data_IF_181462065131
#
_entry.id   IF_181462065131
#
_cell.length_a   1.000
_cell.length_b   1.000
_cell.length_c   1.000
_cell.angle_alpha   90.00
_cell.angle_beta   90.00
_cell.angle_gamma   90.00
#
_symmetry.space_group_name_H-M   'P 1'
#
loop_
_entity.id
_entity.type
_entity.pdbx_description
1 polymer ?
#
# COMPACT_ATOMS: atom_id res chain seq x y z
N UNK A 1 72.44 -30.27 -42.11
CA UNK A 1 72.42 -30.00 -40.88
C UNK A 1 71.11 -29.16 -40.55
N UNK A 2 70.09 -29.26 -40.33
CA UNK A 2 68.67 -28.48 -40.40
C UNK A 2 68.60 -28.46 -38.81
N UNK A 3 68.34 -26.96 -38.82
CA UNK A 3 68.09 -26.42 -36.77
C UNK A 3 66.62 -26.52 -37.08
N UNK A 4 65.86 -26.94 -36.39
CA UNK A 4 64.54 -26.89 -35.59
C UNK A 4 64.32 -25.78 -34.58
N UNK A 5 63.55 -24.79 -35.21
CA UNK A 5 63.60 -24.12 -34.29
C UNK A 5 61.60 -24.12 -33.73
N UNK A 6 61.56 -24.53 -32.84
CA UNK A 6 60.28 -24.46 -31.92
C UNK A 6 59.29 -23.25 -31.93
N UNK A 7 58.13 -22.91 -32.45
CA UNK A 7 57.53 -22.29 -32.16
C UNK A 7 56.79 -22.57 -31.29
N UNK A 8 56.25 -21.92 -29.77
CA UNK A 8 55.97 -21.97 -28.07
C UNK A 8 54.75 -21.12 -28.76
N UNK A 9 53.70 -21.49 -29.18
CA UNK A 9 52.36 -20.66 -29.78
C UNK A 9 51.67 -21.13 -27.49
N UNK A 10 52.14 -19.66 -27.29
CA UNK A 10 51.11 -19.08 -25.87
C UNK A 10 49.82 -18.99 -26.42
N UNK A 11 48.62 -19.48 -25.76
CA UNK A 11 47.04 -20.06 -25.54
C UNK A 11 46.91 -18.69 -24.48
N UNK A 12 46.84 -17.46 -24.80
CA UNK A 12 46.02 -16.81 -23.76
C UNK A 12 44.63 -17.23 -23.71
N UNK A 13 44.02 -18.07 -22.69
CA UNK A 13 43.02 -18.39 -22.46
C UNK A 13 42.57 -16.81 -21.46
N UNK A 14 41.45 -16.12 -22.64
CA UNK A 14 40.77 -15.00 -21.70
C UNK A 14 39.22 -15.62 -21.13
N UNK A 15 39.74 -15.56 -20.05
CA UNK A 15 38.30 -15.90 -18.88
C UNK A 15 37.52 -15.07 -19.21
N UNK A 16 36.58 -15.22 -20.19
CA UNK A 16 35.69 -13.99 -19.78
C UNK A 16 34.91 -14.32 -18.48
N UNK A 17 34.74 -13.73 -17.51
CA UNK A 17 33.97 -13.80 -16.20
C UNK A 17 32.62 -13.06 -17.00
N UNK A 18 31.86 -13.95 -17.59
CA UNK A 18 30.26 -13.87 -17.66
C UNK A 18 29.90 -13.94 -16.04
N UNK A 19 29.45 -12.55 -15.75
CA UNK A 19 28.64 -12.10 -14.79
C UNK A 19 27.41 -12.71 -15.20
N UNK A 20 26.91 -13.67 -14.40
CA UNK A 20 25.26 -14.43 -14.71
C UNK A 20 24.31 -13.02 -14.97
N UNK A 21 23.98 -13.04 -16.30
CA UNK A 21 22.99 -12.33 -16.47
C UNK A 21 21.54 -12.31 -15.71
N UNK A 22 21.45 -11.26 -14.54
CA UNK A 22 20.79 -11.71 -13.61
C UNK A 22 19.28 -11.29 -14.68
N UNK A 23 18.42 -12.32 -15.05
CA UNK A 23 17.48 -12.14 -16.26
C UNK A 23 16.28 -11.57 -15.02
N UNK A 24 16.38 -10.03 -15.72
CA UNK A 24 15.38 -9.33 -14.41
C UNK A 24 14.07 -10.05 -14.75
N UNK A 25 13.19 -10.72 -14.00
CA UNK A 25 11.66 -11.56 -14.69
C UNK A 25 10.56 -10.46 -14.72
N UNK A 26 10.98 -9.38 -14.43
CA UNK A 26 9.66 -8.51 -14.13
C UNK A 26 9.53 -6.91 -14.38
N UNK A 27 9.11 -6.26 -14.33
CA UNK A 27 8.98 -4.74 -14.97
C UNK A 27 8.47 -3.75 -13.73
N UNK A 28 10.28 -2.53 -13.78
CA UNK A 28 9.69 -1.62 -13.19
C UNK A 28 9.28 -0.53 -13.36
N UNK A 29 8.79 -0.07 -11.99
CA UNK A 29 7.40 1.01 -12.54
C UNK A 29 8.24 1.85 -11.59
N UNK A 30 8.47 2.85 -11.84
CA UNK A 30 9.00 4.25 -11.05
C UNK A 30 7.59 5.00 -10.30
N UNK A 31 8.18 4.53 -9.12
CA UNK A 31 6.38 5.76 -8.10
C UNK A 31 7.22 6.28 -7.65
N UNK A 32 6.45 7.51 -6.73
CA UNK A 32 6.77 9.07 -6.29
C UNK A 32 5.84 9.25 -5.50
N UNK A 33 6.59 9.40 -4.13
CA UNK A 33 6.00 10.02 -2.98
C UNK A 33 5.36 11.60 -3.38
N UNK A 34 4.22 11.13 -2.33
CA UNK A 34 3.59 12.89 -2.49
C UNK A 34 3.36 12.91 -0.88
N UNK A 35 3.74 14.21 -1.01
CA UNK A 35 3.02 15.14 0.56
C UNK A 35 4.47 14.17 1.77
N UNK A 36 3.88 14.69 2.98
CA UNK A 36 4.24 14.47 4.25
C UNK A 36 3.99 14.89 5.35
N UNK A 37 3.45 14.30 6.39
CA UNK A 37 3.10 14.45 7.56
C UNK A 37 3.75 15.19 8.84
N UNK A 38 4.97 15.73 8.29
CA UNK A 38 5.93 16.59 8.69
C UNK A 38 6.08 18.01 7.40
N UNK A 39 5.50 19.16 8.40
CA UNK A 39 6.52 20.04 7.34
C UNK A 39 7.52 20.58 6.79
N UNK A 40 8.10 21.44 5.77
CA UNK A 40 9.49 21.75 5.85
C UNK A 40 10.20 22.04 6.48
N UNK A 41 9.69 23.15 8.10
CA UNK A 41 10.09 22.91 8.84
C UNK A 41 10.38 22.46 10.09
N UNK A 42 10.39 20.98 9.87
CA UNK A 42 10.03 20.14 10.72
C UNK A 42 9.27 19.80 11.72
N UNK A 43 8.19 20.99 11.73
CA UNK A 43 6.61 20.40 12.28
C UNK A 43 5.88 19.29 11.75
N UNK A 44 4.85 18.96 12.86
CA UNK A 44 3.89 18.19 12.65
C UNK A 44 3.20 18.76 11.95
N UNK A 45 2.61 17.99 10.90
CA UNK A 45 0.65 18.48 10.17
C UNK A 45 -0.26 18.10 10.66
N UNK A 46 -0.62 18.80 12.07
CA UNK A 46 -1.88 17.94 12.66
C UNK A 46 -3.34 18.09 11.69
N UNK A 47 -3.33 18.53 10.42
CA UNK A 47 -4.38 19.06 10.04
C UNK A 47 -4.66 17.50 8.72
N UNK A 48 -3.34 17.43 7.81
CA UNK A 48 -2.98 16.20 7.12
C UNK A 48 -2.80 14.75 8.27
N UNK A 49 -2.64 14.78 8.79
CA UNK A 49 -2.41 13.61 10.06
C UNK A 49 -3.60 13.22 10.37
N UNK A 50 -4.98 14.27 10.81
CA UNK A 50 -6.34 13.68 11.09
C UNK A 50 -6.97 13.29 9.94
N UNK A 51 -6.81 14.12 8.78
CA UNK A 51 -7.23 13.69 7.20
C UNK A 51 -6.77 11.88 6.84
N UNK A 52 -5.45 12.05 7.54
CA UNK A 52 -4.92 10.58 7.07
C UNK A 52 -5.32 9.65 7.98
N UNK A 53 -5.29 9.72 9.13
CA UNK A 53 -6.56 8.71 10.10
C UNK A 53 -7.72 8.53 9.49
N UNK A 54 -8.56 9.11 9.43
CA UNK A 54 -9.73 9.21 8.71
C UNK A 54 -10.21 8.45 7.01
N UNK A 55 -9.43 9.07 6.85
CA UNK A 55 -8.89 8.09 5.64
C UNK A 55 -8.76 6.50 5.80
N UNK A 56 -7.92 5.80 6.61
CA UNK A 56 -7.69 4.97 7.18
C UNK A 56 -8.98 4.22 7.44
N UNK A 57 -9.73 5.03 8.43
CA UNK A 57 -10.55 4.30 9.22
C UNK A 57 -11.79 4.01 8.19
N UNK A 58 -11.76 5.13 6.90
CA UNK A 58 -12.96 4.89 6.17
C UNK A 58 -12.29 3.48 5.50
N UNK A 59 -11.59 4.02 4.52
CA UNK A 59 -11.09 2.03 4.21
C UNK A 59 -11.32 1.33 4.68
N UNK A 60 -10.74 0.85 5.83
CA UNK A 60 -11.03 -0.63 7.08
C UNK A 60 -13.00 -0.87 7.09
N UNK A 61 -13.51 0.17 7.27
CA UNK A 61 -15.08 0.26 7.14
C UNK A 61 -15.69 -0.26 6.17
N UNK A 62 -15.16 0.54 5.01
CA UNK A 62 -15.65 0.05 3.69
C UNK A 62 -15.08 -1.36 3.37
N UNK A 63 -13.87 -1.95 3.95
CA UNK A 63 -13.38 -3.05 3.50
C UNK A 63 -13.93 -4.19 4.28
N UNK A 64 -14.34 -4.06 5.67
CA UNK A 64 -15.26 -4.92 6.02
C UNK A 64 -16.34 -5.09 5.41
N UNK A 65 -17.01 -4.72 5.01
CA UNK A 65 -18.57 -4.28 4.34
C UNK A 65 -18.59 -4.99 3.40
N UNK A 66 -17.12 -4.82 2.46
CA UNK A 66 -16.82 -5.85 1.05
C UNK A 66 -16.35 -7.20 1.58
N UNK A 67 -16.00 -7.09 2.72
CA UNK A 67 -16.14 -8.82 3.30
C UNK A 67 -16.87 -9.36 3.50
N UNK A 68 -17.83 -8.83 4.66
CA UNK A 68 -19.04 -9.44 4.75
C UNK A 68 -20.38 -9.82 3.73
N UNK A 69 -20.00 -8.83 2.54
CA UNK A 69 -20.78 -8.93 1.10
C UNK A 69 -20.27 -9.94 0.34
N UNK A 70 -19.05 -10.33 0.56
CA UNK A 70 -18.81 -11.00 -0.37
C UNK A 70 -18.34 -12.71 0.06
N UNK A 71 -17.43 -12.79 1.63
CA UNK A 71 -17.16 -13.61 1.58
C UNK A 71 -18.53 -14.72 2.82
N UNK A 72 -19.80 -13.51 2.92
CA UNK A 72 -21.08 -14.39 3.60
C UNK A 72 -20.88 -13.98 5.11
N UNK A 73 -21.98 -13.38 5.56
CA UNK A 73 -22.35 -13.46 7.02
C UNK A 73 -21.57 -14.22 8.18
N UNK A 74 -22.11 -15.41 7.94
CA UNK A 74 -21.72 -17.00 8.43
C UNK A 74 -20.09 -16.52 8.89
N UNK A 75 -19.34 -16.59 7.24
CA UNK A 75 -17.53 -16.88 7.58
C UNK A 75 -17.14 -15.68 7.84
N UNK A 76 -17.88 -14.26 7.83
CA UNK A 76 -17.19 -12.79 8.27
C UNK A 76 -17.22 -12.58 9.57
N UNK A 77 -18.55 -13.59 10.47
CA UNK A 77 -18.20 -13.39 11.92
C UNK A 77 -17.88 -14.48 12.69
N UNK A 78 -17.44 -15.44 11.74
CA UNK A 78 -15.85 -16.33 12.45
C UNK A 78 -14.64 -15.63 12.48
N UNK A 79 -14.68 -14.75 11.41
CA UNK A 79 -12.90 -14.26 11.08
C UNK A 79 -13.13 -12.61 12.47
N UNK A 80 -14.23 -12.11 12.04
CA UNK A 80 -14.16 -10.97 12.74
C UNK A 80 -15.73 -10.95 13.86
N UNK A 81 -15.15 -11.73 14.82
CA UNK A 81 -16.72 -12.08 15.51
C UNK A 81 -17.39 -10.63 16.64
N UNK A 82 -16.39 -9.44 16.84
CA UNK A 82 -16.40 -8.77 17.75
C UNK A 82 -16.85 -7.29 16.53
N UNK A 83 -17.04 -7.49 15.75
CA UNK A 83 -17.09 -6.38 14.41
C UNK A 83 -18.84 -6.16 14.46
N UNK A 84 -18.94 -4.84 14.82
CA UNK A 84 -20.39 -4.10 14.97
C UNK A 84 -20.52 -3.54 13.20
N UNK A 85 -21.40 -3.63 12.17
CA UNK A 85 -20.84 -3.11 10.97
C UNK A 85 -21.76 -1.72 10.76
N UNK A 86 -22.90 -1.90 11.87
CA UNK A 86 -23.87 -1.13 12.53
C UNK A 86 -23.31 0.76 12.85
N UNK A 87 -22.11 0.08 13.51
CA UNK A 87 -21.85 1.52 13.96
C UNK A 87 -20.43 2.27 12.73
N UNK A 88 -20.51 1.49 11.96
CA UNK A 88 -19.64 2.09 11.06
C UNK A 88 -19.96 2.82 10.05
N UNK A 89 -21.66 2.18 9.85
CA UNK A 89 -22.65 3.13 8.93
C UNK A 89 -23.38 4.71 9.54
N UNK A 90 -23.16 4.87 11.24
CA UNK A 90 -23.43 5.84 12.09
C UNK A 90 -22.63 6.81 12.09
N UNK A 91 -21.51 6.82 11.69
CA UNK A 91 -20.15 7.37 11.73
C UNK A 91 -20.09 8.67 10.78
N UNK A 92 -21.60 9.54 10.72
CA UNK A 92 -21.66 10.67 9.47
C UNK A 92 -20.86 12.01 10.34
N UNK A 93 -19.77 12.05 9.19
CA UNK A 93 -19.42 13.35 8.53
C UNK A 93 -19.13 14.62 10.09
N UNK A 94 -17.38 14.43 10.10
CA UNK A 94 -17.03 15.55 10.20
C UNK A 94 -16.60 16.37 8.62
N UNK A 95 -17.44 17.24 8.17
CA UNK A 95 -16.76 18.12 6.96
C UNK A 95 -14.89 18.22 7.31
N UNK A 96 -14.26 17.59 6.87
CA UNK A 96 -12.60 18.13 6.73
C UNK A 96 -12.69 18.66 5.64
N UNK A 97 -11.68 19.88 5.72
CA UNK A 97 -11.18 20.46 4.38
C UNK A 97 -9.88 19.92 4.34
N UNK A 98 -9.50 19.03 3.06
CA UNK A 98 -8.17 18.75 2.88
C UNK A 98 -7.63 19.81 2.43
N UNK A 99 -6.40 20.05 2.76
CA UNK A 99 -5.32 20.64 2.31
C UNK A 99 -3.99 20.28 1.99
N UNK A 100 -3.92 19.70 0.36
CA UNK A 100 -2.83 19.62 0.14
C UNK A 100 -1.66 18.56 0.31
N UNK A 101 -1.57 17.72 -0.69
CA UNK A 101 -0.61 16.35 -0.56
C UNK A 101 -1.02 15.03 -0.07
N UNK A 102 -1.98 14.48 -0.39
CA UNK A 102 -2.16 12.94 0.05
C UNK A 102 -0.76 12.24 -0.05
N UNK A 103 -0.43 11.40 1.11
CA UNK A 103 0.44 10.80 1.52
C UNK A 103 0.66 9.66 0.31
N UNK A 104 0.71 8.93 -0.96
CA UNK A 104 0.52 8.06 -1.39
C UNK A 104 1.94 8.16 -2.87
N UNK A 105 1.87 7.20 -3.11
CA UNK A 105 2.81 6.32 -4.11
C UNK A 105 2.48 5.81 -5.09
N UNK A 106 2.41 6.95 -5.97
CA UNK A 106 1.78 7.37 -7.12
C UNK A 106 2.81 6.31 -8.55
N UNK A 107 2.44 6.23 -9.82
CA UNK A 107 2.97 5.67 -10.97
C UNK A 107 1.66 5.94 -12.06
N UNK A 108 2.26 5.58 -13.35
CA UNK A 108 1.71 5.40 -14.23
C UNK A 108 0.86 4.48 -14.98
N UNK A 109 -0.18 4.14 -15.13
CA UNK A 109 -0.72 2.85 -16.20
C UNK A 109 -1.87 3.38 -16.85
N UNK A 110 -1.90 2.64 -18.14
CA UNK A 110 -2.79 2.83 -19.33
C UNK A 110 -4.00 1.84 -19.22
N UNK A 111 -5.36 2.96 -19.81
CA UNK A 111 -6.46 1.63 -19.95
C UNK A 111 -6.72 2.23 -21.47
N UNK A 112 -7.19 1.31 -22.15
CA UNK A 112 -8.14 1.20 -23.25
C UNK A 112 -7.00 1.02 -24.63
N UNK A 113 -8.07 1.03 -25.83
CA UNK A 113 -7.19 1.12 -26.84
C UNK A 113 -7.66 1.74 -28.11
N UNK A 114 -7.12 3.36 -28.67
CA UNK A 114 -5.64 3.38 -28.00
C UNK A 114 -5.32 3.46 -26.71
N UNK A 115 -4.37 3.55 -26.12
CA UNK A 115 -4.36 3.64 -24.94
C UNK A 115 -4.60 5.15 -24.01
N UNK A 116 -4.83 4.98 -23.09
CA UNK A 116 -5.31 6.36 -22.22
C UNK A 116 -4.63 6.03 -21.17
N UNK A 117 -3.23 7.11 -21.01
CA UNK A 117 -2.35 7.21 -19.30
C UNK A 117 -3.19 8.09 -18.18
N UNK A 118 -2.89 7.32 -17.07
CA UNK A 118 -3.53 7.58 -15.75
C UNK A 118 -2.29 7.64 -14.54
N UNK A 119 -2.49 8.66 -13.63
CA UNK A 119 -1.19 8.77 -12.58
C UNK A 119 -2.27 8.17 -11.32
N UNK A 120 -1.81 6.82 -10.99
CA UNK A 120 -2.56 6.16 -10.14
C UNK A 120 -1.62 5.93 -8.77
N UNK A 121 -2.73 5.77 -7.72
CA UNK A 121 -2.15 5.16 -6.64
C UNK A 121 -2.10 3.79 -6.44
N UNK A 122 -1.43 3.39 -6.02
CA UNK A 122 -0.66 1.88 -5.68
C UNK A 122 -0.84 1.15 -4.17
N UNK A 123 -2.61 0.57 -4.30
CA UNK A 123 -2.88 0.75 -2.89
C UNK A 123 -3.20 -0.75 -2.90
N UNK A 124 -2.17 -1.50 -1.62
CA UNK A 124 -2.48 -3.55 -1.22
C UNK A 124 -3.36 -3.55 -0.56
N UNK A 125 -3.92 -2.33 0.51
CA UNK A 125 -5.03 -2.89 1.26
C UNK A 125 -6.31 -2.54 0.85
N UNK A 126 -6.81 -2.01 -0.38
CA UNK A 126 -8.34 -2.26 -1.61
C UNK A 126 -7.90 -3.17 -2.38
N UNK A 127 -9.28 -3.37 -3.32
CA UNK A 127 -9.10 -4.32 -4.53
C UNK A 127 -9.61 -3.71 -5.73
N UNK A 128 -10.21 -2.58 -6.04
CA UNK A 128 -10.95 -1.73 -6.79
C UNK A 128 -9.92 -1.27 -7.75
N UNK A 129 -10.24 -0.88 -9.14
CA UNK A 129 -9.33 -0.34 -10.50
C UNK A 129 -10.69 1.01 -9.98
N UNK A 130 -10.26 2.33 -10.19
CA UNK A 130 -11.14 3.38 -10.22
C UNK A 130 -10.66 4.28 -11.12
N UNK A 131 -10.71 5.91 -12.18
CA UNK A 131 -10.43 6.61 -12.76
C UNK A 131 -11.58 7.49 -12.68
N UNK A 132 -11.26 9.01 -12.93
CA UNK A 132 -11.91 9.84 -13.25
C UNK A 132 -12.97 9.76 -14.99
N UNK A 133 -14.52 9.67 -15.25
CA UNK A 133 -14.55 9.40 -16.14
C UNK A 133 -14.62 10.87 -17.34
N UNK A 134 -14.67 11.00 -18.41
CA UNK A 134 -14.61 12.27 -19.28
C UNK A 134 -16.03 12.41 -19.37
N UNK A 135 -17.07 12.12 -18.71
CA UNK A 135 -18.74 12.70 -18.60
C UNK A 135 -18.55 13.69 -17.08
N UNK A 136 -17.36 13.12 -16.24
CA UNK A 136 -17.05 13.47 -14.83
C UNK A 136 -17.46 15.28 -15.04
N UNK A 137 -18.12 15.84 -14.04
CA UNK A 137 -18.56 17.63 -14.33
C UNK A 137 -17.45 18.22 -13.23
N UNK A 138 -17.15 17.40 -11.99
CA UNK A 138 -16.11 17.75 -11.00
C UNK A 138 -14.70 16.98 -11.17
N UNK A 139 -14.14 16.19 -12.08
CA UNK A 139 -12.84 15.66 -12.32
C UNK A 139 -12.40 16.70 -13.11
N UNK A 140 -12.07 17.71 -13.08
CA UNK A 140 -11.76 18.75 -13.98
C UNK A 140 -10.10 18.63 -14.14
N UNK A 141 -9.55 19.09 -13.14
CA UNK A 141 -7.72 18.73 -13.05
C UNK A 141 -7.51 17.63 -12.93
N UNK A 142 -7.85 15.99 -13.47
CA UNK A 142 -7.70 14.31 -13.46
C UNK A 142 -7.66 13.92 -15.12
N UNK A 143 -6.87 13.70 -15.75
CA UNK A 143 -6.97 12.86 -16.95
C UNK A 143 -8.09 11.95 -16.60
N UNK A 144 -8.98 11.91 -17.84
CA UNK A 144 -10.39 11.27 -17.32
C UNK A 144 -10.23 10.36 -18.76
N UNK A 145 -11.10 8.90 -18.17
CA UNK A 145 -11.09 7.81 -18.84
C UNK A 145 -12.44 8.18 -20.11
N UNK A 146 -12.28 8.25 -21.35
CA UNK A 146 -13.35 8.04 -22.54
C UNK A 146 -13.45 7.02 -22.69
N UNK A 147 -14.70 6.55 -22.43
CA UNK A 147 -15.23 5.06 -23.25
C UNK A 147 -15.27 5.08 -24.80
N UNK A 148 -16.12 6.02 -25.53
CA UNK A 148 -15.90 5.90 -26.85
C UNK A 148 -14.76 6.32 -27.35
N UNK A 149 -13.21 6.22 -26.90
CA UNK A 149 -12.18 6.52 -27.44
C UNK A 149 -11.14 5.33 -27.76
N UNK A 150 -11.76 4.26 -26.96
CA UNK A 150 -11.09 2.65 -26.43
C UNK A 150 -12.41 1.64 -27.23
N UNK A 151 -11.22 0.79 -28.07
CA UNK A 151 -12.02 -0.10 -29.20
C UNK A 151 -12.30 -1.37 -28.27
N UNK A 152 -11.94 -1.49 -27.32
CA UNK A 152 -12.13 -2.59 -26.08
C UNK A 152 -12.74 -2.01 -25.08
N UNK A 153 -13.27 -1.14 -24.89
CA UNK A 153 -14.13 -0.58 -24.04
C UNK A 153 -15.54 -1.30 -23.62
N UNK A 154 -15.91 -2.20 -22.82
CA UNK A 154 -17.32 -2.37 -22.88
C UNK A 154 -18.25 -2.33 -21.40
N UNK A 155 -19.29 -1.43 -21.56
CA UNK A 155 -19.95 -1.25 -20.40
C UNK A 155 -20.77 -2.42 -19.84
N UNK A 156 -20.32 -2.09 -18.48
CA UNK A 156 -20.83 -3.66 -17.26
C UNK A 156 -22.01 -3.07 -16.69
N UNK A 157 -22.55 -3.78 -15.87
CA UNK A 157 -23.68 -3.81 -15.23
C UNK A 157 -23.77 -3.05 -13.75
N UNK A 158 -24.30 -2.63 -12.96
CA UNK A 158 -23.75 -1.94 -11.66
C UNK A 158 -23.31 -0.65 -11.49
N UNK A 159 -23.34 -0.15 -10.60
CA UNK A 159 -22.42 1.14 -10.09
C UNK A 159 -21.21 0.60 -9.12
N UNK A 160 -20.21 1.03 -9.23
CA UNK A 160 -19.35 1.50 -8.45
C UNK A 160 -19.30 2.19 -7.44
N UNK A 161 -19.31 3.01 -6.25
CA UNK A 161 -19.74 3.70 -5.23
C UNK A 161 -18.26 3.47 -4.01
N UNK A 162 -17.93 4.38 -3.62
CA UNK A 162 -17.01 4.68 -2.35
C UNK A 162 -17.38 5.84 -1.71
N UNK A 163 -17.45 5.88 -0.50
CA UNK A 163 -17.76 6.66 0.63
C UNK A 163 -17.00 6.78 1.61
N UNK A 164 -16.44 7.24 1.86
CA UNK A 164 -15.45 8.05 3.23
C UNK A 164 -16.15 8.40 4.14
N UNK A 165 -15.49 8.17 5.56
CA UNK A 165 -15.81 9.04 6.95
C UNK A 165 -16.01 10.22 6.91
N UNK A 166 -15.37 11.27 6.10
CA UNK A 166 -15.12 12.41 6.06
C UNK A 166 -16.29 13.14 4.75
N UNK A 167 -17.45 11.90 4.23
CA UNK A 167 -18.17 12.32 3.66
C UNK A 167 -17.51 12.78 2.03
N UNK A 168 -16.62 12.37 1.87
CA UNK A 168 -15.87 12.49 0.78
C UNK A 168 -16.38 10.95 -0.42
N UNK A 169 -16.95 10.83 -1.35
CA UNK A 169 -17.41 9.85 -2.40
C UNK A 169 -16.92 9.97 -3.60
N UNK A 170 -16.56 8.53 -4.21
CA UNK A 170 -16.47 8.44 -5.22
C UNK A 170 -17.80 7.42 -6.19
N UNK A 171 -17.95 7.75 -7.31
CA UNK A 171 -19.51 6.90 -7.47
C UNK A 171 -19.44 6.79 -9.33
N UNK A 172 -19.41 5.88 -9.82
CA UNK A 172 -19.94 6.09 -11.29
C UNK A 172 -19.94 5.04 -12.09
N UNK A 173 -20.60 3.97 -13.76
CA UNK A 173 -20.15 3.06 -14.17
C UNK A 173 -19.06 2.37 -14.29
N UNK A 174 -19.28 1.25 -14.37
CA UNK A 174 -18.54 -0.09 -14.46
C UNK A 174 -18.34 -0.30 -15.84
N UNK A 175 -17.14 -0.74 -16.24
CA UNK A 175 -16.30 -0.42 -17.60
C UNK A 175 -15.57 -1.66 -17.67
N UNK A 176 -15.25 -2.63 -18.28
CA UNK A 176 -14.10 -3.75 -18.92
C UNK A 176 -13.74 -2.93 -20.04
N UNK A 177 -11.84 -3.07 -19.96
CA UNK A 177 -11.26 -2.41 -21.11
C UNK A 177 -9.87 -3.47 -20.65
N UNK A 178 -8.91 -3.47 -21.15
CA UNK A 178 -7.72 -3.76 -21.15
C UNK A 178 -7.05 -2.50 -21.02
N UNK A 179 -6.25 -3.21 -19.81
CA UNK A 179 -5.28 -2.75 -18.90
C UNK A 179 -3.70 -3.00 -18.59
N UNK A 180 -2.95 -1.80 -19.21
CA UNK A 180 -1.55 -1.97 -18.77
C UNK A 180 -0.69 -1.19 -17.60
N UNK A 181 0.26 -2.17 -16.75
CA UNK A 181 0.43 -1.82 -15.62
C UNK A 181 2.12 -2.34 -15.50
N UNK A 182 2.64 -1.26 -15.76
CA UNK A 182 4.55 -1.87 -15.87
C UNK A 182 4.77 -3.04 -16.83
N UNK A 183 4.41 -2.54 -18.10
CA UNK A 183 4.52 -3.45 -19.85
C UNK A 183 3.27 -4.84 -19.11
N UNK A 184 2.63 -5.43 -18.14
CA UNK A 184 2.15 -6.23 -18.28
C UNK A 184 0.56 -6.13 -18.19
N UNK A 185 -0.20 -6.44 -19.53
CA UNK A 185 -1.21 -6.31 -20.02
C UNK A 185 -2.32 -6.92 -19.66
N UNK A 186 -3.59 -6.63 -19.18
CA UNK A 186 -4.55 -7.76 -18.74
C UNK A 186 -5.72 -7.11 -19.35
N UNK A 187 -6.68 -8.73 -20.58
CA UNK A 187 -7.58 -7.82 -21.17
C UNK A 187 -9.14 -8.07 -20.25
N UNK A 188 -9.95 -7.23 -20.92
CA UNK A 188 -11.52 -6.85 -20.49
C UNK A 188 -11.17 -6.95 -18.41
N UNK A 189 -10.05 -6.16 -18.09
CA UNK A 189 -9.86 -6.34 -16.43
C UNK A 189 -11.45 -4.73 -16.37
N UNK A 190 -11.94 -5.37 -14.84
CA UNK A 190 -13.04 -4.72 -14.18
C UNK A 190 -12.37 -3.50 -13.40
N UNK A 191 -13.42 -1.94 -13.83
CA UNK A 191 -12.59 -1.09 -13.32
C UNK A 191 -14.18 0.37 -13.16
N UNK A 192 -14.25 1.19 -12.84
CA UNK A 192 -14.78 2.35 -12.54
C UNK A 192 -14.97 3.35 -13.32
N UNK A 193 -14.92 3.66 -14.04
CA UNK A 193 -15.21 5.17 -14.68
C UNK A 193 -16.51 6.35 -14.14
N UNK A 194 -15.45 6.51 -12.95
CA UNK A 194 -16.53 7.38 -11.34
C UNK A 194 -17.36 8.91 -12.71
N UNK A 195 -18.25 9.28 -12.44
CA UNK A 195 -18.93 10.58 -12.95
C UNK A 195 -19.26 11.33 -11.37
N UNK A 196 -18.89 11.00 -10.20
CA UNK A 196 -19.68 11.81 -9.16
C UNK A 196 -18.13 11.70 -8.73
N UNK A 197 -16.84 12.32 -8.02
CA UNK A 197 -16.48 12.87 -7.61
C UNK A 197 -15.97 14.07 -6.48
N UNK A 198 -16.07 13.74 -5.11
CA UNK A 198 -16.23 14.93 -4.27
C UNK A 198 -15.07 15.43 -4.34
N UNK A 199 -15.15 17.02 -4.23
CA UNK A 199 -14.26 17.67 -4.60
C UNK A 199 -12.75 17.85 -3.70
N UNK A 200 -13.14 17.01 -2.60
CA UNK A 200 -11.79 16.74 -1.93
C UNK A 200 -10.40 16.16 -2.90
N UNK A 201 -11.79 15.12 -3.24
CA UNK A 201 -10.41 13.94 -4.09
C UNK A 201 -9.81 14.16 -5.66
N UNK A 202 -10.67 15.53 -5.81
CA UNK A 202 -9.89 16.15 -6.84
C UNK A 202 -8.84 17.49 -6.86
N UNK A 203 -8.25 17.43 -5.83
CA UNK A 203 -7.24 18.25 -5.42
C UNK A 203 -6.30 17.34 -5.15
N UNK A 204 -6.46 16.29 -5.39
CA UNK A 204 -5.16 14.71 -5.37
C UNK A 204 -4.58 15.10 -6.30
N UNK A 205 -3.40 14.81 -6.63
CA UNK A 205 -2.48 14.61 -7.86
C UNK A 205 -2.72 13.28 -8.77
N UNK A 206 -3.40 12.53 -8.23
CA UNK A 206 -3.66 11.44 -9.04
C UNK A 206 -4.65 10.90 -9.60
N UNK A 207 -5.30 10.49 -11.06
CA UNK A 207 -6.20 10.23 -11.49
C UNK A 207 -7.04 9.33 -11.20
N UNK A 208 -7.10 8.40 -10.08
CA UNK A 208 -8.11 7.38 -9.33
C UNK A 208 -6.76 6.46 -8.62
N UNK A 209 -7.04 5.55 -8.34
CA UNK A 209 -6.59 4.02 -7.35
C UNK A 209 -6.96 2.89 -8.06
N UNK A 210 -5.64 1.92 -7.62
CA UNK A 210 -5.45 0.83 -8.40
C UNK A 210 -4.95 0.21 -6.87
N UNK A 211 -6.08 -0.58 -6.78
CA UNK A 211 -5.97 -1.91 -5.95
C UNK A 211 -5.51 -2.75 -5.78
N UNK A 212 -4.25 -3.43 -5.32
CA UNK A 212 -3.35 -4.59 -5.16
C UNK A 212 -3.66 -5.62 -3.95
N UNK A 213 -5.04 -5.50 -3.09
CA UNK A 213 -5.18 -6.40 -2.39
C UNK A 213 -5.94 -7.49 -2.78
N UNK A 214 -6.87 -8.50 -2.38
CA UNK A 214 -7.15 -9.74 -3.03
C UNK A 214 -8.69 -9.85 -3.25
N UNK A 215 -9.21 -10.39 -3.70
CA UNK A 215 -10.27 -10.57 -4.52
C UNK A 215 -11.65 -10.11 -3.62
N UNK A 216 -11.16 -10.32 -2.43
CA UNK A 216 -12.75 -10.31 -1.04
C UNK A 216 -12.59 -8.88 -0.96
N UNK A 217 -11.64 -7.89 -1.19
CA UNK A 217 -11.68 -6.62 -0.88
C UNK A 217 -12.92 -6.08 -1.74
N UNK A 218 -12.94 -6.50 -2.84
CA UNK A 218 -13.37 -5.93 -3.85
C UNK A 218 -15.17 -5.50 -4.01
N UNK A 219 -15.59 -4.15 -3.96
CA UNK A 219 -16.90 -3.73 -4.08
C UNK A 219 -17.32 -4.16 -5.19
N UNK A 220 -16.74 -4.46 -6.51
CA UNK A 220 -17.23 -5.37 -7.67
C UNK A 220 -17.20 -6.52 -7.68
N UNK A 221 -17.01 -7.25 -6.34
CA UNK A 221 -16.94 -8.25 -6.61
C UNK A 221 -16.03 -9.49 -7.66
N UNK A 222 -15.21 -8.16 -8.17
CA UNK A 222 -14.30 -8.81 -9.56
C UNK A 222 -12.55 -8.76 -8.65
N UNK A 223 -11.53 -9.55 -9.79
CA UNK A 223 -10.45 -9.91 -9.50
C UNK A 223 -9.66 -8.66 -9.88
N UNK A 224 -8.66 -8.21 -8.31
CA UNK A 224 -7.76 -6.95 -8.81
C UNK A 224 -7.30 -7.50 -9.90
N UNK A 225 -6.44 -6.13 -10.43
CA UNK A 225 -5.88 -5.61 -11.91
C UNK A 225 -4.28 -7.02 -11.87
N UNK A 226 -3.65 -7.41 -10.24
CA UNK A 226 -2.23 -7.88 -10.54
C UNK A 226 -3.02 -9.55 -10.32
N UNK A 227 -4.03 -9.78 -9.59
CA UNK A 227 -4.95 -11.31 -9.91
C UNK A 227 -5.17 -11.85 -11.21
N UNK A 228 -5.85 -10.77 -12.08
CA UNK A 228 -6.24 -11.11 -13.01
C UNK A 228 -4.75 -11.05 -13.87
N UNK A 229 -4.00 -10.60 -13.91
CA UNK A 229 -2.36 -10.66 -14.60
C UNK A 229 -2.02 -11.82 -14.41
N UNK A 230 -2.14 -12.85 -13.18
CA UNK A 230 -1.30 -13.79 -13.06
C UNK A 230 -2.47 -14.79 -13.74
N UNK A 231 -4.08 -14.71 -13.83
CA UNK A 231 -4.51 -15.82 -14.06
C UNK A 231 -4.52 -16.22 -15.87
N UNK A 232 -4.20 -14.31 -16.53
CA UNK A 232 -3.86 -14.36 -17.79
C UNK A 232 -2.41 -14.57 -18.28
N UNK A 233 -1.07 -15.13 -17.45
CA UNK A 233 0.07 -15.16 -17.36
C UNK A 233 0.65 -14.02 -18.39
N UNK A 234 -0.36 -12.76 -17.32
CA UNK A 234 0.67 -11.19 -18.63
C UNK A 234 1.69 -11.38 -17.89
N UNK A 235 2.25 -11.75 -16.26
CA UNK A 235 3.14 -11.65 -15.89
C UNK A 235 3.94 -12.95 -15.63
N UNK A 236 5.44 -12.89 -15.69
CA UNK A 236 6.17 -14.12 -14.85
C UNK A 236 6.22 -15.13 -14.05
N UNK A 237 6.03 -14.27 -12.92
CA UNK A 237 6.03 -14.78 -11.91
C UNK A 237 4.36 -14.10 -11.09
N UNK A 238 3.70 -14.56 -10.29
CA UNK A 238 2.87 -13.75 -9.75
C UNK A 238 3.05 -13.22 -8.40
N UNK A 239 4.05 -12.30 -8.12
CA UNK A 239 4.86 -11.70 -7.29
C UNK A 239 4.65 -10.08 -8.11
N UNK A 240 4.95 -9.53 -7.50
CA UNK A 240 5.28 -7.57 -7.07
C UNK A 240 5.66 -7.15 -6.26
N UNK A 241 6.51 -6.22 -6.11
CA UNK A 241 6.95 -5.70 -4.71
C UNK A 241 7.68 -4.26 -5.00
N UNK A 242 7.76 -3.73 -3.33
CA UNK A 242 7.84 -1.89 -3.42
C UNK A 242 9.31 -1.89 -3.22
N UNK A 243 9.26 -1.13 -3.56
CA UNK A 243 10.58 -0.34 -2.99
C UNK A 243 9.98 1.47 -2.83
N UNK A 244 10.49 1.45 -1.44
CA UNK A 244 9.57 2.83 -0.35
C UNK A 244 10.88 3.65 0.18
N UNK A 245 11.17 4.77 -0.50
CA UNK A 245 11.68 5.73 0.07
C UNK A 245 12.07 7.44 -0.30
N UNK A 246 12.69 8.14 0.10
CA UNK A 246 12.83 9.67 -0.96
C UNK A 246 12.77 9.40 -2.24
N UNK A 247 13.65 9.02 -2.70
CA UNK A 247 14.63 8.43 -4.02
C UNK A 247 14.31 7.21 -4.72
N UNK A 248 14.05 6.73 -5.60
CA UNK A 248 14.15 5.72 -6.59
C UNK A 248 13.22 4.51 -5.84
N UNK A 249 12.45 5.39 -5.60
CA UNK A 249 10.78 3.99 -4.94
C UNK A 249 10.33 3.45 -6.56
N UNK A 250 9.97 2.15 -6.17
CA UNK A 250 9.78 1.30 -7.40
C UNK A 250 8.51 0.22 -6.85
N UNK A 251 7.82 0.62 -7.99
CA UNK A 251 6.52 -0.75 -7.98
C UNK A 251 6.96 -1.59 -9.11
N UNK A 252 7.55 -3.54 -8.90
CA UNK A 252 7.96 -3.92 -9.77
C UNK A 252 6.63 -5.21 -9.89
N UNK A 253 6.54 -5.33 -11.21
CA UNK A 253 5.62 -6.05 -11.55
C UNK A 253 6.11 -7.43 -12.42
N UNK A 254 5.49 -8.33 -11.68
CA UNK A 254 6.13 -9.94 -12.05
C UNK A 254 7.23 -10.24 -11.77
N UNK A 255 8.09 -9.94 -10.68
CA UNK A 255 8.60 -10.86 -9.78
C UNK A 255 9.64 -9.26 -8.46
N UNK A 256 10.49 -9.33 -8.64
CA UNK A 256 11.23 -8.77 -7.63
C UNK A 256 12.67 -7.92 -8.28
N UNK A 257 12.99 -7.14 -7.78
CA UNK A 257 14.18 -6.31 -8.47
C UNK A 257 15.56 -6.55 -7.47
N UNK A 258 16.16 -7.61 -7.69
CA UNK A 258 17.36 -8.09 -6.83
C UNK A 258 18.40 -6.87 -6.53
N UNK A 259 18.36 -5.91 -7.55
CA UNK A 259 19.21 -4.53 -7.16
C UNK A 259 18.54 -3.52 -5.81
N UNK A 260 17.56 -3.97 -5.48
CA UNK A 260 16.95 -2.76 -4.54
C UNK A 260 16.98 -3.50 -3.39
N UNK A 261 17.39 -4.56 -2.66
CA UNK A 261 17.52 -5.18 -2.15
C UNK A 261 18.89 -6.25 -1.69
N UNK A 262 19.10 -6.87 -0.37
CA UNK A 262 20.22 -7.36 0.36
C UNK A 262 19.57 -9.16 0.76
N UNK A 263 20.38 -9.47 0.17
CA UNK A 263 19.93 -10.69 0.70
C UNK A 263 18.96 -11.92 0.47
N UNK A 264 18.63 -12.64 1.14
CA UNK A 264 17.49 -13.20 0.24
C UNK A 264 16.01 -12.55 1.11
N UNK A 265 14.58 -12.48 0.57
CA UNK A 265 13.19 -12.21 0.62
C UNK A 265 12.95 -13.10 1.77
N UNK A 266 12.96 -12.60 3.15
CA UNK A 266 12.15 -14.06 4.22
C UNK A 266 10.32 -13.70 4.00
N UNK A 267 9.51 -14.54 3.14
CA UNK A 267 8.94 -14.83 3.20
C UNK A 267 7.54 -15.37 4.52
N UNK A 268 6.49 -14.78 4.62
CA UNK A 268 5.12 -15.24 5.57
C UNK A 268 3.72 -15.51 4.63
N UNK A 269 3.50 -16.57 5.22
CA UNK A 269 2.25 -17.01 4.88
C UNK A 269 1.13 -16.09 5.08
N UNK A 270 0.27 -15.57 3.95
CA UNK A 270 -1.18 -14.98 4.62
C UNK A 270 -1.79 -15.93 5.25
N UNK A 271 -2.34 -15.22 6.62
CA UNK A 271 -2.87 -16.27 7.42
C UNK A 271 -4.60 -16.40 7.07
N UNK A 272 -4.61 -15.30 6.25
CA UNK A 272 -6.24 -15.36 6.03
C UNK A 272 -6.94 -15.35 4.90
N UNK A 273 -8.02 -15.94 4.20
CA UNK A 273 -8.41 -15.88 3.12
C UNK A 273 -9.15 -14.49 2.99
N UNK A 274 -9.41 -13.09 3.85
CA UNK A 274 -9.78 -11.79 4.40
C UNK A 274 -9.28 -11.14 3.21
N UNK A 275 -8.73 -11.45 2.02
CA UNK A 275 -8.63 -10.36 1.27
C UNK A 275 -7.35 -9.13 1.23
N UNK A 276 -7.07 -9.27 2.79
CA UNK A 276 -5.73 -8.43 3.08
C UNK A 276 -4.51 -9.38 2.95
N UNK A 277 -3.25 -8.57 2.68
CA UNK A 277 -1.99 -8.86 2.50
C UNK A 277 -1.42 -8.93 4.26
N UNK A 278 -2.15 -10.01 4.96
CA UNK A 278 -2.28 -10.02 6.91
C UNK A 278 -1.39 -11.45 6.74
N UNK A 279 -0.48 -11.00 7.59
CA UNK A 279 0.16 -11.89 7.85
C UNK A 279 0.34 -12.39 9.69
N UNK A 280 0.74 -13.48 10.09
CA UNK A 280 0.55 -13.91 11.63
C UNK A 280 1.98 -14.21 12.34
N UNK A 281 1.49 -14.39 13.56
CA UNK A 281 2.98 -14.49 14.25
C UNK A 281 3.85 -13.67 14.58
N UNK A 282 3.79 -11.53 14.57
CA UNK A 282 4.48 -10.96 14.62
C UNK A 282 4.68 -10.86 16.33
N UNK A 283 5.99 -10.32 16.54
CA UNK A 283 6.46 -9.38 17.58
C UNK A 283 6.31 -8.12 17.34
N UNK A 284 6.31 -7.14 17.63
CA UNK A 284 6.17 -5.51 18.13
C UNK A 284 6.94 -5.54 19.11
N UNK A 285 8.34 -4.90 18.86
CA UNK A 285 9.44 -4.42 20.15
C UNK A 285 9.69 -2.70 20.34
N UNK A 286 9.80 -2.75 21.58
CA UNK A 286 9.72 -1.29 21.70
C UNK A 286 11.63 -1.25 22.60
N UNK A 287 12.44 -0.37 22.05
CA UNK A 287 13.84 -0.04 22.31
C UNK A 287 14.43 -1.59 22.56
N UNK A 288 14.25 -3.01 21.64
CA UNK A 288 14.59 -3.86 21.56
C UNK A 288 13.88 -4.62 22.51
N UNK A 289 12.96 -4.64 23.04
CA UNK A 289 12.33 -5.43 24.25
C UNK A 289 10.69 -5.39 23.89
N UNK A 290 10.37 -7.01 23.68
CA UNK A 290 9.04 -7.49 23.01
C UNK A 290 8.28 -6.87 23.90
N UNK A 291 6.94 -5.63 23.19
CA UNK A 291 6.17 -5.22 23.92
C UNK A 291 4.77 -6.14 23.27
N UNK A 292 4.67 -6.39 22.43
CA UNK A 292 3.30 -7.48 22.40
C UNK A 292 3.78 -8.43 21.10
N UNK A 293 3.34 -10.12 21.36
CA UNK A 293 3.73 -10.77 20.17
C UNK A 293 2.25 -11.64 19.89
N UNK A 294 2.28 -12.74 18.83
CA UNK A 294 1.16 -12.95 18.31
C UNK A 294 0.54 -12.13 17.62
N UNK A 295 0.86 -11.27 17.17
CA UNK A 295 0.42 -10.31 16.38
C UNK A 295 -0.29 -10.51 14.53
N UNK A 296 -1.15 -9.76 14.62
CA UNK A 296 -1.79 -10.10 12.79
C UNK A 296 -1.00 -9.01 12.27
N UNK A 297 -0.45 -8.95 11.23
CA UNK A 297 -0.27 -7.72 10.58
C UNK A 297 -0.64 -8.06 9.07
N UNK A 298 -1.29 -6.47 8.91
CA UNK A 298 -1.52 -5.99 7.35
C UNK A 298 -0.62 -5.45 6.68
N UNK A 299 -0.28 -5.77 5.94
CA UNK A 299 1.02 -4.63 5.16
C UNK A 299 0.18 -3.93 3.86
N UNK A 300 0.13 -2.48 4.10
CA UNK A 300 -0.64 -1.59 2.61
C UNK A 300 -0.08 -0.41 2.98
N UNK A 301 0.00 -0.59 1.44
CA UNK A 301 0.66 0.60 0.72
C UNK A 301 0.24 1.75 0.24
N UNK A 302 -1.40 1.57 0.53
CA UNK A 302 -2.20 3.01 0.90
C UNK A 302 -2.35 3.36 1.86
N UNK A 303 -1.77 3.47 3.25
CA UNK A 303 -1.49 3.92 4.37
C UNK A 303 -0.43 4.52 4.87
N UNK A 304 -0.18 5.76 4.85
CA UNK A 304 1.31 6.23 5.85
C UNK A 304 1.19 5.61 6.97
N UNK A 305 0.67 5.35 7.83
CA UNK A 305 1.07 5.40 9.36
C UNK A 305 0.92 3.74 9.76
N UNK A 306 1.46 3.73 10.58
CA UNK A 306 0.97 2.05 11.66
C UNK A 306 -0.44 2.64 12.55
N UNK A 307 -1.21 1.75 12.51
CA UNK A 307 -2.24 1.41 13.51
C UNK A 307 -2.79 0.43 13.62
N UNK A 308 -3.17 0.75 15.33
CA UNK A 308 -3.79 -0.86 15.81
C UNK A 308 -4.64 0.04 16.96
N UNK A 309 -5.65 -1.32 17.46
CA UNK A 309 -7.00 -0.59 18.58
C UNK A 309 -6.20 0.41 19.54
N UNK A 310 -7.44 1.64 19.66
CA UNK A 310 -6.78 2.53 20.68
C UNK A 310 -6.21 1.91 22.42
N UNK A 311 -6.41 1.43 22.78
CA UNK A 311 -6.18 1.00 24.35
C UNK A 311 -4.66 0.29 24.15
N UNK A 312 -4.49 -0.30 22.91
CA UNK A 312 -2.81 -1.08 22.99
C UNK A 312 -2.34 -0.17 22.50
N UNK A 313 -2.50 1.42 21.52
CA UNK A 313 -1.66 2.10 21.59
C UNK A 313 -1.53 3.08 22.36
N UNK A 314 -2.75 3.63 23.67
CA UNK A 314 -2.00 4.00 24.72
C UNK A 314 -1.43 3.40 25.80
N UNK A 315 -1.39 1.91 25.66
CA UNK A 315 0.00 0.86 26.58
C UNK A 315 1.16 0.95 25.87
N UNK A 316 1.12 1.00 24.77
CA UNK A 316 2.54 1.39 24.16
C UNK A 316 2.98 2.84 24.34
N UNK A 317 2.12 3.86 24.23
CA UNK A 317 3.20 4.72 24.64
C UNK A 317 2.87 5.41 26.10
N UNK A 318 2.33 5.03 26.83
CA UNK A 318 2.65 4.79 28.18
C UNK A 318 4.07 4.06 28.59
N UNK A 319 4.45 3.18 27.85
CA UNK A 319 5.95 2.81 27.93
C UNK A 319 6.59 3.24 27.48
N UNK A 320 6.91 4.43 27.22
CA UNK A 320 7.67 5.25 26.72
C UNK A 320 7.80 6.76 27.59
N UNK A 321 8.84 6.71 28.37
CA UNK A 321 9.06 7.98 29.45
C UNK A 321 9.19 8.69 29.10
N UNK A 322 8.55 10.14 29.37
CA UNK A 322 8.01 11.86 28.83
C UNK A 322 6.82 11.31 27.88
N UNK A 323 6.28 10.38 27.34
CA UNK A 323 5.14 10.24 26.14
C UNK A 323 4.10 11.21 27.17
N UNK A 324 2.95 12.04 26.17
CA UNK A 324 1.95 12.11 26.22
C UNK A 324 0.87 12.33 25.18
N UNK A 325 -0.24 13.23 25.32
CA UNK A 325 -1.24 13.02 24.16
C UNK A 325 -1.39 14.42 24.01
N UNK A 326 -1.63 14.99 22.36
CA UNK A 326 -1.76 15.95 21.89
C UNK A 326 -3.44 15.63 21.91
N UNK A 327 -4.07 16.42 22.71
CA UNK A 327 -5.44 16.72 22.30
C UNK A 327 -6.43 17.15 20.99
N UNK A 328 -5.48 17.78 20.80
CA UNK A 328 -5.74 18.54 19.35
C UNK A 328 -5.77 18.04 17.94
N UNK A 329 -4.48 17.13 17.76
CA UNK A 329 -4.25 16.32 16.85
C UNK A 329 -4.93 14.94 17.36
N UNK A 330 -5.17 14.57 18.53
CA UNK A 330 -5.41 13.44 18.82
C UNK A 330 -4.44 11.91 18.68
N UNK A 331 -2.86 13.00 18.52
CA UNK A 331 -1.85 11.81 18.56
C UNK A 331 -0.97 11.92 19.47
N UNK A 332 -0.49 10.61 20.01
CA UNK A 332 0.64 10.46 21.37
C UNK A 332 1.67 10.94 20.76
N UNK A 333 2.79 11.36 21.78
CA UNK A 333 3.87 12.33 21.18
C UNK A 333 4.53 11.36 22.10
N UNK A 334 6.04 11.74 22.28
CA UNK A 334 7.48 11.40 22.91
C UNK A 334 8.15 12.84 22.76
N UNK A 335 9.29 12.48 23.54
CA UNK A 335 10.63 13.39 23.76
C UNK A 335 11.03 13.62 22.46
N UNK A 336 11.20 15.04 21.79
CA UNK A 336 11.85 14.97 20.26
C UNK A 336 13.38 14.43 19.96
N UNK A 337 14.09 14.48 21.35
CA UNK A 337 15.19 13.98 21.87
C UNK A 337 15.43 12.47 22.25
N UNK A 338 14.56 12.13 22.20
CA UNK A 338 14.82 10.32 22.70
C UNK A 338 13.41 9.81 21.47
N UNK A 339 13.33 9.45 20.40
CA UNK A 339 12.46 8.71 19.40
C UNK A 339 12.62 7.25 20.10
N UNK A 340 11.65 6.54 20.13
CA UNK A 340 11.70 5.20 20.78
C UNK A 340 12.25 4.58 19.18
N UNK A 341 12.92 3.09 19.73
CA UNK A 341 13.28 2.53 18.55
C UNK A 341 11.90 1.36 18.66
N UNK A 342 10.79 1.47 17.27
CA UNK A 342 10.30 -0.13 16.72
C UNK A 342 10.77 -0.78 16.25
N UNK A 343 10.24 -1.80 16.31
CA UNK A 343 10.56 -2.77 15.09
C UNK A 343 9.58 -3.88 15.26
N UNK A 344 9.75 -4.59 14.31
CA UNK A 344 8.79 -6.46 13.76
C UNK A 344 9.36 -7.25 13.87
N UNK A 345 9.35 -7.92 14.23
CA UNK A 345 9.92 -9.56 13.99
C UNK A 345 8.85 -10.72 13.44
N UNK A 346 8.85 -11.44 12.78
CA UNK A 346 7.82 -12.70 12.26
C UNK A 346 8.34 -14.20 12.57
N UNK A 347 9.73 -14.02 13.53
CA UNK A 347 10.21 -14.93 14.13
C UNK A 347 11.67 -15.28 13.14
N UNK A 348 12.04 -14.64 12.18
CA UNK A 348 13.06 -14.52 11.24
C UNK A 348 14.03 -13.50 12.06
N UNK A 349 14.82 -12.52 10.70
CA UNK A 349 14.76 -10.95 11.08
C UNK A 349 14.34 -10.66 11.78
N UNK A 350 15.10 -9.30 12.54
CA UNK A 350 13.91 -7.83 13.21
C UNK A 350 14.41 -6.64 12.06
N UNK A 351 13.05 -6.31 11.78
CA UNK A 351 12.94 -4.94 10.88
C UNK A 351 12.39 -3.98 11.42
N UNK A 352 13.42 -2.77 11.92
CA UNK A 352 13.70 -1.87 12.53
C UNK A 352 13.31 -0.39 11.73
N UNK A 353 12.24 0.23 12.30
CA UNK A 353 11.61 1.50 11.85
C UNK A 353 12.85 2.58 12.08
N UNK A 354 13.28 3.85 11.09
CA UNK A 354 14.19 4.70 11.18
C UNK A 354 12.76 5.48 11.89
N UNK A 355 14.15 5.85 12.80
CA UNK A 355 13.52 7.48 13.86
C UNK A 355 12.97 8.10 13.28
N UNK A 356 13.64 8.71 11.83
CA UNK A 356 12.74 10.22 10.76
C UNK A 356 11.42 9.40 10.34
N UNK A 357 11.15 7.96 9.80
CA UNK A 357 9.83 7.81 9.82
C UNK A 357 8.83 7.59 10.77
N UNK A 358 9.55 7.12 12.11
CA UNK A 358 8.77 7.15 13.23
C UNK A 358 8.06 8.65 13.60
N UNK A 359 9.07 9.49 13.50
CA UNK A 359 8.94 10.82 14.02
C UNK A 359 8.21 11.29 13.40
N UNK A 360 6.87 12.23 12.86
CA UNK A 360 6.38 12.75 12.57
C UNK A 360 6.57 14.59 12.61
N UNK A 361 7.12 14.60 13.31
CA UNK A 361 7.61 16.15 13.70
C UNK A 361 7.42 16.93 15.49
N UNK A 362 7.05 17.97 15.55
CA UNK A 362 6.98 18.86 16.52
C UNK A 362 5.64 19.17 16.68
N UNK A 363 4.64 18.78 17.55
CA UNK A 363 3.63 19.46 17.81
C UNK A 363 3.69 21.09 18.19
N UNK A 364 2.74 21.39 18.69
CA UNK A 364 2.56 22.64 19.27
C UNK A 364 1.71 22.27 20.40
N UNK A 365 2.15 21.22 20.74
CA UNK A 365 1.94 21.17 22.49
C UNK A 365 2.87 21.15 23.23
N UNK A 366 4.47 20.61 22.06
CA UNK A 366 5.42 20.10 22.44
C UNK A 366 5.48 18.61 22.40
N UNK A 367 6.93 18.20 22.30
CA UNK A 367 7.05 16.59 22.03
C UNK A 367 6.58 16.36 20.07
N UNK A 368 7.44 15.09 20.02
CA UNK A 368 7.42 14.95 18.72
C UNK A 368 6.09 13.73 18.62
N UNK A 369 5.22 14.01 17.57
CA UNK A 369 3.83 13.29 17.02
C UNK A 369 4.32 11.85 16.62
N UNK A 370 3.50 10.64 16.91
CA UNK A 370 4.88 9.01 16.86
C UNK A 370 3.64 8.69 15.55
N UNK A 371 4.35 8.07 14.41
CA UNK A 371 3.38 7.36 13.52
C UNK A 371 2.66 6.07 13.50
N UNK A 372 2.67 5.46 15.29
CA UNK A 372 1.99 4.55 15.12
C UNK A 372 0.32 5.01 16.21
N UNK A 373 -0.65 5.24 15.63
CA UNK A 373 -1.96 5.67 16.14
C UNK A 373 -3.06 5.26 16.21
N UNK A 374 -3.94 5.22 17.16
CA UNK A 374 -5.34 4.37 17.74
C UNK A 374 -6.22 4.57 16.76
N UNK A 375 -6.62 3.47 16.34
CA UNK A 375 -7.65 3.83 15.69
C UNK A 375 -8.75 2.25 15.67
N UNK A 376 -10.26 2.27 15.70
CA UNK A 376 -11.00 1.68 16.01
C UNK A 376 -11.35 0.90 14.68
N UNK A 377 -10.47 -0.18 14.24
CA UNK A 377 -10.69 -0.75 13.14
C UNK A 377 -11.93 -1.61 12.78
N UNK A 378 -12.19 -1.92 13.97
CA UNK A 378 -13.21 -2.88 14.01
C UNK A 378 -12.85 -4.57 13.86
N UNK A 379 -11.73 -4.59 14.01
CA UNK A 379 -10.70 -5.61 14.10
C UNK A 379 -10.55 -6.14 15.59
N UNK A 380 -9.69 -7.73 15.69
CA UNK A 380 -9.26 -8.07 16.55
C UNK A 380 -8.04 -7.17 17.43
N UNK A 381 -8.01 -7.05 18.66
CA UNK A 381 -6.70 -5.76 19.16
C UNK A 381 -5.58 -6.97 18.82
N UNK A 382 -5.43 -7.63 18.20
CA UNK A 382 -3.63 -8.18 17.98
C UNK A 382 -3.74 -7.69 16.72
N UNK A 383 -4.44 -7.01 15.89
CA UNK A 383 -4.50 -7.03 14.79
C UNK A 383 -4.01 -5.90 14.51
N UNK A 384 -2.83 -5.41 13.50
CA UNK A 384 -1.94 -4.05 13.70
C UNK A 384 -1.97 -3.77 11.84
N UNK A 385 -2.18 -2.74 11.72
CA UNK A 385 -1.49 -2.01 9.91
C UNK A 385 -0.42 -1.36 10.12
N UNK A 386 0.37 -2.05 9.22
CA UNK A 386 1.60 -1.45 8.84
C UNK A 386 1.51 -0.90 7.51
N UNK A 387 1.69 0.57 7.49
CA UNK A 387 1.51 1.09 6.42
C UNK A 387 3.14 1.88 5.90
N UNK A 388 3.32 2.62 4.96
CA UNK A 388 4.41 3.30 4.80
C UNK A 388 5.39 3.44 5.83
N UNK A 389 5.43 3.88 6.83
CA UNK A 389 6.34 4.05 7.95
C UNK A 389 6.97 2.98 7.80
N UNK A 390 6.00 1.57 8.11
CA UNK A 390 6.97 0.22 8.15
C UNK A 390 7.71 0.15 6.56
N UNK A 391 7.04 -0.36 5.80
CA UNK A 391 7.67 -0.49 4.18
C UNK A 391 8.91 0.45 3.45
N UNK A 392 8.48 1.96 4.05
CA UNK A 392 9.83 2.60 3.73
C UNK A 392 11.40 1.92 3.88
N UNK A 393 11.27 1.25 5.30
CA UNK A 393 12.29 0.66 5.96
C UNK A 393 12.50 -1.24 5.79
N UNK A 394 12.14 -1.30 4.75
CA UNK A 394 12.10 -2.82 3.81
C UNK A 394 12.04 -2.77 2.14
N UNK A 395 12.66 -3.48 2.19
CA UNK A 395 12.07 -4.14 0.80
C UNK A 395 10.83 -5.11 0.50
N UNK A 396 9.17 -4.92 0.08
CA UNK A 396 8.78 -5.24 0.37
C UNK A 396 7.90 -6.32 -0.92
N UNK A 397 7.64 -7.71 -1.08
CA UNK A 397 6.87 -8.36 -1.84
C UNK A 397 6.02 -8.98 -1.69
N UNK A 398 5.12 -9.24 -2.19
CA UNK A 398 3.63 -9.83 -2.63
C UNK A 398 3.42 -11.16 -3.45
N UNK A 399 3.37 -12.30 -3.13
CA UNK A 399 3.55 -13.52 -3.70
C UNK A 399 1.91 -13.74 -3.86
N UNK A 400 1.14 -13.92 -4.69
CA UNK A 400 -0.05 -14.36 -5.03
C UNK A 400 0.04 -15.89 -5.18
N UNK A 401 1.58 -16.13 -6.31
CA UNK A 401 1.40 -18.01 -5.88
C UNK A 401 1.64 -18.63 -4.90
N UNK A 402 2.59 -17.69 -3.58
CA UNK A 402 2.60 -18.08 -3.09
C UNK A 402 2.21 -18.11 -1.56
N UNK A 403 0.72 -17.38 -2.02
CA UNK A 403 -0.07 -16.53 -0.86
C UNK A 403 0.41 -15.97 0.15
N UNK A 404 1.29 -15.18 -0.21
CA UNK A 404 2.86 -15.04 1.05
C UNK A 404 3.05 -13.38 1.12
N UNK A 405 3.48 -12.75 1.93
CA UNK A 405 4.31 -11.35 2.31
C UNK A 405 5.74 -11.54 2.48
N UNK A 406 6.70 -10.84 1.97
CA UNK A 406 8.32 -11.11 2.30
C UNK A 406 8.81 -9.98 2.40
N UNK A 407 10.02 -10.12 3.13
CA UNK A 407 10.61 -8.53 3.49
C UNK A 407 12.03 -9.07 3.03
N UNK A 408 13.13 -7.95 2.89
CA UNK A 408 14.24 -7.88 2.54
C UNK A 408 14.44 -6.43 3.27
N UNK A 409 16.24 -6.69 3.21
CA UNK A 409 17.00 -5.27 3.75
C UNK A 409 16.84 -4.81 2.06
N UNK A 410 16.91 -3.47 2.39
CA UNK A 410 17.15 -2.40 1.65
C UNK A 410 18.81 -2.61 1.05
N UNK A 411 18.64 -2.05 -0.36
CA UNK A 411 20.37 -2.38 -0.73
C UNK A 411 21.15 -0.89 -0.61
#
# INVERSE_FOLDING_TARGET
MFSKTALSTVALALLASASPLINERGTPIPIVKRGSLTRPNGTFDAEKAIAARLKLQSKHARNLINLERNLGVERFKELYPDADLSKLQKRAGVSLKDQDDDLEWTGTISIGTPAQSFTIDFDTGSADLWVGSSSCSTCRRHNTYNPSRSSTSESQRGTFEIEYQDGTSASGPIYTDTVTVGGATVTGQYFSAVTNEAEQLTEDPEDGLLGLGLTALSSMKKDPFFVTAVKQNAVQEGVFAFKLGQSGSELYIGGTNSRLYEGSIEYHDVTTDKGYWQIGGASALLNGRTFASDLETIIDSGTTLMAAEPSVVDQFYSSIRGSGYDEESGYYTFPCNSVPEVSFNWGGKTWTISGDDFNLGETRSGGCAGALVGADLQMPNNVWLLGDTFMKNVYTAFSVDDNAVGFAALA
#
